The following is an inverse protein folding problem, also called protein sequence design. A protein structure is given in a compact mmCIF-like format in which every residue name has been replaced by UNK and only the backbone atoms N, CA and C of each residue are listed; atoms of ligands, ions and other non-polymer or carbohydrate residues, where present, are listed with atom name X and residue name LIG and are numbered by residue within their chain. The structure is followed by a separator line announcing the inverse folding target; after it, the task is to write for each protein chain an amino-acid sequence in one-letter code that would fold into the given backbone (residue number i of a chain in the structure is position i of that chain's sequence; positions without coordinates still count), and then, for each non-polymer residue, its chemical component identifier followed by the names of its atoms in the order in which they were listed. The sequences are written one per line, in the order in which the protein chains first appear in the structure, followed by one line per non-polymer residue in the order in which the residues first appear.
data_IF_689130606236
#
_entry.id   IF_689130606236
#
_cell.length_a   1.000
_cell.length_b   1.000
_cell.length_c   1.000
_cell.angle_alpha   90.00
_cell.angle_beta   90.00
_cell.angle_gamma   90.00
#
_symmetry.space_group_name_H-M   'P 1'
#
loop_
_entity.id
_entity.type
_entity.pdbx_description
1 polymer ?
#
# COMPACT_ATOMS: atom_id res chain seq x y z
N UNK A 1 10.64 -5.80 5.00
CA UNK A 1 10.28 -6.16 3.70
C UNK A 1 8.81 -5.78 3.58
N UNK A 2 8.01 -5.68 2.42
CA UNK A 2 6.63 -4.98 2.00
C UNK A 2 5.88 -6.39 2.43
N UNK A 3 4.04 -6.23 2.59
CA UNK A 3 3.71 -7.04 1.98
C UNK A 3 4.19 -7.74 0.32
N UNK A 4 3.20 -8.71 0.23
CA UNK A 4 3.30 -9.39 -1.29
C UNK A 4 1.77 -9.17 -1.66
N UNK A 5 2.01 -8.54 -3.12
CA UNK A 5 0.73 -8.19 -3.87
C UNK A 5 0.41 -8.99 -5.48
N UNK A 6 -0.81 -9.65 -5.69
CA UNK A 6 -0.61 -10.85 -6.65
C UNK A 6 -1.55 -10.26 -7.40
N UNK A 7 -0.92 -10.14 -8.88
CA UNK A 7 -1.55 -9.32 -10.13
C UNK A 7 -1.17 -10.16 -11.32
N UNK A 8 -2.29 -10.49 -11.88
CA UNK A 8 -2.55 -11.76 -13.35
C UNK A 8 -1.73 -12.77 -13.09
N UNK A 9 -1.23 -13.23 -11.72
CA UNK A 9 -0.34 -14.77 -11.40
C UNK A 9 0.94 -13.88 -10.90
N UNK A 10 1.25 -12.84 -10.80
CA UNK A 10 2.97 -12.22 -10.78
C UNK A 10 2.83 -11.64 -9.50
N UNK A 11 3.32 -12.32 -8.43
CA UNK A 11 3.67 -11.35 -7.03
C UNK A 11 4.71 -10.73 -7.20
N UNK A 12 4.55 -9.21 -6.39
CA UNK A 12 5.32 -8.25 -6.29
C UNK A 12 5.35 -8.29 -5.04
N UNK A 13 6.39 -8.16 -4.24
CA UNK A 13 7.28 -7.37 -3.22
C UNK A 13 8.56 -6.78 -3.10
N UNK A 14 8.91 -5.78 -1.84
CA UNK A 14 10.05 -5.29 -1.91
C UNK A 14 10.93 -6.53 -1.07
N UNK A 15 12.05 -6.09 -1.82
CA UNK A 15 13.29 -6.45 -1.24
C UNK A 15 14.62 -5.87 -1.45
N UNK A 16 15.95 -6.10 -0.98
CA UNK A 16 16.91 -5.54 -0.66
C UNK A 16 18.08 -6.61 -1.63
N UNK A 17 18.90 -6.19 -2.43
CA UNK A 17 20.07 -6.66 -3.40
C UNK A 17 20.98 -6.42 -2.63
N UNK A 18 21.85 -7.32 -2.64
CA UNK A 18 23.44 -7.85 -2.03
C UNK A 18 23.88 -7.79 -2.90
N UNK A 19 25.67 -6.79 -2.87
CA UNK A 19 26.05 -6.44 -1.76
C UNK A 19 25.95 -5.02 -1.76
N UNK A 20 24.86 -4.60 -2.60
CA UNK A 20 24.93 -2.83 -3.05
C UNK A 20 23.75 -2.25 -1.82
N UNK A 21 23.11 -3.05 -0.86
CA UNK A 21 22.04 -2.62 -0.47
C UNK A 21 21.04 -2.04 -0.73
N UNK A 22 20.91 -2.28 -2.33
CA UNK A 22 19.73 -1.52 -3.38
C UNK A 22 18.33 -2.02 -2.53
N UNK A 23 17.28 -1.15 -2.34
CA UNK A 23 15.76 -1.29 -2.44
C UNK A 23 15.25 -1.55 -3.92
N UNK A 24 15.01 -2.98 -3.71
CA UNK A 24 14.41 -3.51 -5.51
C UNK A 24 13.11 -3.85 -4.93
N UNK A 25 12.51 -3.82 -5.69
CA UNK A 25 10.76 -4.93 -5.90
C UNK A 25 10.98 -6.37 -6.81
N UNK A 26 10.73 -7.41 -6.37
CA UNK A 26 10.82 -8.82 -6.83
C UNK A 26 9.37 -8.80 -7.34
N UNK A 27 9.88 -9.01 -8.85
CA UNK A 27 8.26 -9.78 -9.23
C UNK A 27 8.37 -11.45 -9.49
N UNK A 28 7.51 -12.16 -9.21
CA UNK A 28 7.94 -13.50 -9.32
C UNK A 28 6.54 -14.08 -10.24
N UNK A 29 6.84 -14.89 -11.08
CA UNK A 29 5.49 -15.80 -11.93
C UNK A 29 5.51 -16.95 -11.45
N UNK A 30 4.00 -16.83 -10.83
CA UNK A 30 3.65 -18.17 -10.24
C UNK A 30 3.85 -19.30 -11.15
N UNK A 31 3.50 -19.08 -12.58
CA UNK A 31 3.25 -20.45 -13.59
C UNK A 31 4.72 -20.14 -14.22
N UNK A 32 5.52 -19.29 -14.40
CA UNK A 32 7.00 -19.73 -14.66
C UNK A 32 8.05 -20.14 -13.97
N UNK A 33 7.75 -19.91 -12.80
CA UNK A 33 8.55 -20.13 -11.33
C UNK A 33 9.59 -18.86 -11.87
N UNK A 34 9.68 -18.18 -12.50
CA UNK A 34 10.64 -17.25 -12.90
C UNK A 34 10.57 -15.41 -12.04
N UNK A 35 11.75 -14.93 -11.74
CA UNK A 35 11.56 -13.88 -10.64
C UNK A 35 12.82 -12.91 -11.85
N UNK A 36 12.35 -11.71 -11.28
CA UNK A 36 12.98 -10.35 -12.18
C UNK A 36 12.89 -9.14 -10.85
N UNK A 37 14.16 -8.78 -10.83
CA UNK A 37 14.54 -7.59 -10.23
C UNK A 37 13.97 -6.28 -10.72
N UNK A 38 13.10 -5.82 -9.72
CA UNK A 38 12.76 -4.77 -10.88
C UNK A 38 13.74 -3.24 -9.89
N UNK A 39 14.70 -2.78 -10.37
CA UNK A 39 15.19 -1.33 -9.44
C UNK A 39 14.75 -0.46 -9.77
N UNK A 40 14.54 -0.12 -8.35
CA UNK A 40 14.00 1.35 -8.23
C UNK A 40 14.39 2.88 -8.56
N UNK A 41 13.80 3.69 -8.51
CA UNK A 41 14.74 5.00 -9.09
C UNK A 41 15.85 5.62 -7.88
N UNK A 42 16.40 5.60 -8.45
CA UNK A 42 17.67 6.77 -7.66
C UNK A 42 17.22 7.00 -6.02
N UNK A 43 17.97 6.94 -4.96
CA UNK A 43 17.30 7.32 -3.61
C UNK A 43 15.70 6.81 -3.06
N UNK A 44 15.18 6.15 -3.77
CA UNK A 44 14.40 5.21 -3.28
C UNK A 44 14.63 4.55 -2.03
N UNK A 45 13.97 4.29 -1.15
CA UNK A 45 14.30 3.13 -0.22
C UNK A 45 13.21 2.28 0.33
N UNK A 46 12.83 1.03 0.49
CA UNK A 46 11.89 0.15 1.11
C UNK A 46 12.55 0.51 2.31
N UNK A 47 11.71 0.82 3.00
CA UNK A 47 11.39 1.07 4.88
C UNK A 47 10.31 -0.30 5.00
N UNK A 48 10.77 -0.37 6.45
CA UNK A 48 9.99 -1.77 6.83
C UNK A 48 8.19 -1.37 7.00
N UNK A 49 7.64 -2.49 6.99
CA UNK A 49 6.32 -2.49 6.97
C UNK A 49 5.61 -1.58 8.25
N UNK A 50 4.93 -0.58 8.34
CA UNK A 50 4.32 -0.19 6.72
C UNK A 50 4.63 1.11 6.34
N UNK A 51 5.54 1.44 6.70
CA UNK A 51 6.77 3.03 5.93
C UNK A 51 6.69 2.21 4.47
N UNK A 52 6.47 1.64 3.88
CA UNK A 52 6.79 0.94 2.71
C UNK A 52 5.70 -0.73 2.49
N UNK A 53 4.49 -0.45 1.41
CA UNK A 53 3.57 -1.24 0.59
C UNK A 53 3.90 -1.29 -0.74
N UNK A 54 3.62 -2.49 -1.28
CA UNK A 54 2.42 -2.74 -2.59
C UNK A 54 1.46 -2.72 -2.51
N UNK A 55 0.96 -1.73 -3.34
CA UNK A 55 -0.45 -1.45 -3.29
C UNK A 55 -0.74 -1.26 -4.90
N UNK A 56 -2.36 -1.79 -4.78
CA UNK A 56 -3.19 -1.19 -5.91
C UNK A 56 -3.20 0.04 -6.03
N UNK A 57 -2.61 0.63 -7.44
CA UNK A 57 -3.73 1.73 -7.58
C UNK A 57 -3.68 2.58 -9.06
N UNK A 58 -4.84 3.14 -9.48
CA UNK A 58 -5.38 3.26 -10.83
C UNK A 58 -4.99 1.78 -11.76
N UNK A 59 -5.29 0.57 -10.84
CA UNK A 59 -4.84 -0.60 -11.88
C UNK A 59 -3.86 -1.38 -11.93
N UNK A 60 -2.88 -0.29 -11.32
CA UNK A 60 -1.62 -0.80 -11.33
C UNK A 60 -1.20 -1.49 -9.91
N UNK A 61 -0.11 -2.26 -10.14
CA UNK A 61 0.80 -2.37 -8.86
C UNK A 61 1.70 -1.25 -9.06
N UNK A 62 2.06 -0.32 -7.14
CA UNK A 62 2.69 0.46 -7.26
C UNK A 62 3.07 0.13 -5.77
N UNK A 63 4.14 0.96 -5.37
CA UNK A 63 4.83 1.16 -4.08
C UNK A 63 4.51 2.36 -3.36
N UNK A 64 4.20 2.32 -2.17
CA UNK A 64 3.91 3.27 -1.64
C UNK A 64 5.42 3.07 -0.85
N UNK A 65 5.79 4.84 -0.80
CA UNK A 65 6.86 4.99 0.20
C UNK A 65 7.15 6.42 1.11
N UNK A 66 7.03 6.22 2.20
CA UNK A 66 6.87 7.36 2.80
C UNK A 66 5.38 7.41 3.87
N UNK A 67 5.32 7.64 5.30
CA UNK A 67 4.72 7.88 6.20
C UNK A 67 4.60 9.50 6.08
N UNK A 68 2.89 10.13 5.24
CA UNK A 68 2.80 11.46 5.73
C UNK A 68 2.95 12.06 6.91
N UNK A 69 3.86 13.10 7.13
CA UNK A 69 3.33 13.80 8.43
C UNK A 69 2.75 15.03 8.38
N UNK A 70 2.64 15.30 6.77
CA UNK A 70 2.20 16.61 6.14
C UNK A 70 1.08 16.49 5.39
N UNK A 71 0.28 15.46 4.93
CA UNK A 71 -0.87 15.28 4.01
C UNK A 71 -0.07 14.58 2.81
N UNK A 72 1.07 14.59 2.30
CA UNK A 72 1.31 13.86 0.74
C UNK A 72 2.10 12.15 0.27
N UNK A 73 1.14 11.61 -0.01
CA UNK A 73 1.32 9.86 -0.23
C UNK A 73 2.73 9.78 -1.68
N UNK A 74 3.76 9.42 -1.40
CA UNK A 74 4.62 9.43 -2.84
C UNK A 74 4.31 7.86 -2.75
N UNK A 75 3.78 7.74 -4.49
CA UNK A 75 3.46 6.42 -4.80
C UNK A 75 4.38 6.35 -6.08
N UNK A 76 4.99 5.05 -6.14
CA UNK A 76 5.89 4.56 -7.41
C UNK A 76 5.26 3.24 -7.83
N UNK A 77 4.24 4.03 -9.28
CA UNK A 77 3.43 3.27 -10.48
C UNK A 77 4.71 2.32 -11.18
N UNK A 78 4.64 1.15 -11.33
CA UNK A 78 4.94 0.05 -11.83
C UNK A 78 4.11 0.23 -13.68
N UNK A 79 5.38 0.73 -14.55
CA UNK A 79 4.41 0.27 -15.82
C UNK A 79 5.09 -0.33 -16.84
N UNK A 80 4.25 -1.69 -17.26
CA UNK A 80 4.93 -2.88 -17.22
C UNK A 80 5.20 -1.98 -18.82
N UNK A 81 4.12 -1.83 -19.55
CA UNK A 81 4.53 -1.24 -20.93
C UNK A 81 5.88 -1.18 -21.43
N UNK A 82 6.00 0.27 -20.28
CA UNK A 82 7.37 1.02 -20.57
C UNK A 82 8.40 0.80 -19.79
N UNK A 83 8.39 -0.13 -19.07
CA UNK A 83 9.33 -1.19 -18.33
C UNK A 83 10.03 -0.07 -16.87
N UNK A 84 9.08 1.49 -16.42
CA UNK A 84 10.10 2.38 -16.14
C UNK A 84 8.79 2.40 -14.68
N UNK A 85 9.40 2.95 -13.67
CA UNK A 85 8.46 3.73 -12.69
C UNK A 85 8.07 4.87 -12.98
N UNK A 86 6.87 5.35 -12.15
CA UNK A 86 6.35 6.76 -12.59
C UNK A 86 6.06 6.96 -11.04
N UNK A 87 6.37 8.31 -10.70
CA UNK A 87 6.25 8.81 -9.44
C UNK A 87 4.24 9.77 -9.53
N UNK A 88 4.37 9.56 -8.50
CA UNK A 88 2.90 10.43 -8.11
C UNK A 88 2.58 10.57 -6.75
N UNK A 89 2.25 12.30 -6.63
CA UNK A 89 1.79 12.26 -5.40
C UNK A 89 0.52 12.55 -4.72
N UNK A 90 -0.06 12.09 -3.46
CA UNK A 90 -1.31 11.39 -3.18
C UNK A 90 -1.36 12.60 -2.24
N UNK A 91 -2.20 13.99 -2.56
CA UNK A 91 -2.54 14.84 -1.22
C UNK A 91 -3.65 14.57 -0.58
N UNK A 92 -3.54 14.38 0.81
CA UNK A 92 -4.63 14.10 1.60
C UNK A 92 -5.01 15.35 2.41
N UNK A 93 -5.84 16.29 2.44
CA UNK A 93 -6.36 17.21 3.27
C UNK A 93 -5.70 16.74 4.60
N UNK A 94 -4.57 18.53 4.73
CA UNK A 94 -3.92 18.78 5.98
C UNK A 94 -4.93 18.68 7.63
N UNK A 95 -5.90 19.66 7.06
CA UNK A 95 -7.00 19.04 8.17
C UNK A 95 -7.79 18.24 8.65
N UNK A 96 -7.43 17.21 8.26
CA UNK A 96 -8.24 15.48 8.72
C UNK A 96 -6.90 14.68 8.84
N UNK A 97 -5.47 15.01 7.97
CA UNK A 97 -3.90 14.51 8.46
C UNK A 97 -3.89 14.53 9.95
N UNK A 98 -4.05 16.35 10.40
CA UNK A 98 -4.08 16.54 12.13
C UNK A 98 -3.03 15.59 12.90
N UNK A 99 -2.08 15.71 12.19
CA UNK A 99 -0.59 15.06 12.55
C UNK A 99 -0.48 13.64 13.24
N UNK A 100 -1.71 13.00 12.65
CA UNK A 100 -2.13 11.67 12.49
C UNK A 100 -1.44 10.68 11.24
N UNK A 101 -0.77 9.63 11.74
CA UNK A 101 0.25 8.90 10.95
C UNK A 101 -0.91 7.49 10.80
N UNK A 102 -1.07 7.71 8.61
CA UNK A 102 -1.61 6.98 8.30
C UNK A 102 -0.78 6.18 6.94
N UNK A 103 -1.09 4.91 7.01
CA UNK A 103 -0.76 3.85 6.33
C UNK A 103 -1.39 3.88 4.86
N UNK A 104 -0.83 4.37 3.65
CA UNK A 104 -2.08 4.18 2.27
C UNK A 104 -2.26 2.68 1.85
N UNK A 105 -3.39 2.34 1.80
CA UNK A 105 -3.94 1.07 1.44
C UNK A 105 -4.39 0.74 -0.09
N UNK A 106 -4.14 1.60 -1.29
CA UNK A 106 -4.40 1.65 -2.48
C UNK A 106 -5.64 2.39 -2.93
N UNK A 107 -6.34 1.91 -3.78
CA UNK A 107 -7.44 2.49 -4.19
C UNK A 107 -8.43 1.22 -4.22
N UNK A 108 -9.79 1.48 -4.07
CA UNK A 108 -10.65 0.33 -4.37
C UNK A 108 -11.27 1.20 -5.89
N UNK A 109 -12.02 0.06 -6.14
CA UNK A 109 -12.91 0.19 -7.64
C UNK A 109 -14.03 1.52 -7.62
N UNK A 110 -14.18 2.21 -6.61
CA UNK A 110 -15.06 3.09 -6.65
C UNK A 110 -14.09 4.45 -7.06
N UNK A 111 -12.51 4.42 -7.30
CA UNK A 111 -11.52 5.33 -6.75
C UNK A 111 -11.40 6.11 -6.24
N UNK A 112 -11.84 5.80 -4.61
CA UNK A 112 -11.45 5.90 -3.74
C UNK A 112 -10.58 5.39 -2.97
N UNK A 113 -9.53 5.90 -2.48
CA UNK A 113 -8.16 6.20 -2.13
C UNK A 113 -8.43 5.89 -0.54
N UNK A 114 -7.41 4.67 -0.09
CA UNK A 114 -7.82 4.44 1.25
C UNK A 114 -6.82 4.30 2.23
N UNK A 115 -6.71 4.43 3.31
CA UNK A 115 -5.54 4.63 4.59
C UNK A 115 -6.34 4.22 5.63
N UNK A 116 -5.34 3.12 6.35
CA UNK A 116 -5.74 2.82 7.79
C UNK A 116 -4.52 3.93 8.41
N UNK A 117 -5.08 4.14 9.30
CA UNK A 117 -4.57 4.57 11.11
C UNK A 117 -3.94 3.88 11.47
N UNK A 118 -2.71 4.70 11.66
CA UNK A 118 -1.09 3.71 12.50
C UNK A 118 -1.65 2.98 13.60
N UNK A 119 -2.03 3.74 14.90
CA UNK A 119 -2.30 3.78 15.87
C UNK A 119 -3.87 3.46 16.03
N UNK A 120 -4.88 2.40 16.94
CA UNK A 120 -5.87 2.32 17.42
C UNK A 120 -6.10 3.68 18.04
N UNK A 121 -7.38 4.07 17.78
CA UNK A 121 -8.59 4.90 18.77
C UNK A 121 -9.51 4.40 19.32
N UNK A 122 -9.24 3.88 20.75
CA UNK A 122 -9.73 3.75 22.06
C UNK A 122 -10.52 2.54 21.52
N UNK A 123 -9.59 1.67 21.11
CA UNK A 123 -9.59 0.23 20.85
C UNK A 123 -10.10 0.11 19.82
N UNK A 124 -10.09 0.63 18.49
CA UNK A 124 -10.63 0.82 17.47
C UNK A 124 -10.20 0.94 16.25
N UNK A 125 -10.12 0.19 15.25
CA UNK A 125 -9.03 0.78 13.70
C UNK A 125 -9.95 1.90 12.89
N UNK A 126 -9.03 2.19 13.09
CA UNK A 126 -10.03 3.57 11.73
C UNK A 126 -9.69 3.58 10.29
N UNK A 127 -10.14 3.89 9.82
CA UNK A 127 -9.79 3.95 8.20
C UNK A 127 -10.49 5.08 7.40
N UNK A 128 -9.85 5.60 6.66
CA UNK A 128 -10.41 6.74 5.73
C UNK A 128 -10.34 6.79 4.39
N UNK A 129 -11.60 6.75 3.62
CA UNK A 129 -11.71 7.01 2.39
C UNK A 129 -11.89 7.91 1.59
N UNK A 130 -10.89 8.53 0.47
CA UNK A 130 -10.87 10.00 0.15
C UNK A 130 -11.11 9.84 -1.23
N UNK A 131 -12.03 10.37 -2.00
CA UNK A 131 -12.53 10.31 -3.43
C UNK A 131 -11.76 11.69 -4.01
N UNK A 132 -10.11 11.81 -4.43
CA UNK A 132 -9.49 13.03 -5.25
C UNK A 132 -10.02 13.46 -5.88
N UNK A 133 -11.24 13.02 -6.68
CA UNK A 133 -12.55 13.71 -8.02
C UNK A 133 -13.31 14.75 -7.20
N UNK A 134 -13.94 14.02 -5.52
CA UNK A 134 -14.73 15.19 -5.26
C UNK A 134 -14.10 15.67 -4.09
N UNK A 135 -13.20 15.49 -3.63
CA UNK A 135 -12.31 15.98 -2.27
C UNK A 135 -13.19 15.71 -1.39
N UNK A 136 -14.64 14.43 -1.43
CA UNK A 136 -15.08 14.06 -0.04
C UNK A 136 -13.99 13.39 0.82
N UNK A 137 -14.17 13.08 1.97
CA UNK A 137 -13.41 12.04 3.16
C UNK A 137 -14.23 11.72 3.62
N UNK A 138 -14.48 10.37 3.84
CA UNK A 138 -15.21 9.42 4.57
C UNK A 138 -14.30 8.77 5.98
N UNK A 139 -14.45 8.80 7.20
CA UNK A 139 -14.24 8.27 8.11
C UNK A 139 -14.53 6.51 8.84
N UNK A 140 -14.46 6.07 8.83
CA UNK A 140 -14.89 4.83 9.39
C UNK A 140 -14.03 4.20 10.54
N UNK A 141 -14.89 2.85 11.26
CA UNK A 141 -14.10 2.59 12.60
C UNK A 141 -14.93 0.85 13.13
N UNK A 142 -13.64 0.36 13.09
CA UNK A 142 -14.13 -1.24 13.19
C UNK A 142 -13.70 -1.56 14.62
N UNK A 143 -14.54 -1.74 15.74
CA UNK A 143 -14.69 -2.20 16.58
C UNK A 143 -14.64 -3.01 16.67
N UNK A 144 -14.31 -3.72 18.03
CA UNK A 144 -14.31 -5.36 18.50
C UNK A 144 -13.14 -6.32 17.96
N UNK A 145 -11.89 -5.62 17.17
CA UNK A 145 -11.22 -7.03 16.63
C UNK A 145 -10.01 -7.08 17.26
N UNK A 146 -9.98 -6.32 18.81
CA UNK A 146 -8.87 -6.52 19.86
C UNK A 146 -9.18 -6.45 20.41
N UNK A 147 -8.91 -7.48 22.00
CA UNK A 147 -8.40 -7.51 22.98
C UNK A 147 -7.01 -6.29 22.80
N UNK A 148 -6.85 -6.28 24.22
CA UNK A 148 -5.71 -5.38 24.79
C UNK A 148 -4.54 -5.19 24.45
N UNK A 149 -4.19 -6.57 23.53
CA UNK A 149 -3.02 -7.33 23.41
C UNK A 149 -2.72 -7.15 21.89
N UNK A 150 -3.36 -7.33 20.77
CA UNK A 150 -3.27 -7.23 19.69
C UNK A 150 -3.32 -5.89 18.76
N UNK A 151 -2.35 -5.12 18.19
CA UNK A 151 -2.47 -4.19 17.96
C UNK A 151 -1.93 -3.87 16.09
N UNK A 152 -2.19 -5.21 16.01
CA UNK A 152 -1.88 -5.24 13.99
C UNK A 152 -2.95 -6.24 13.53
N UNK A 153 -3.31 -5.55 12.72
CA UNK A 153 -4.55 -6.01 11.59
C UNK A 153 -3.56 -5.48 9.88
N UNK A 154 -3.63 -6.64 8.80
CA UNK A 154 -3.27 -6.62 7.81
C UNK A 154 -4.89 -6.33 6.99
N UNK A 155 -4.42 -5.49 6.20
CA UNK A 155 -5.81 -4.91 5.26
C UNK A 155 -5.46 -5.40 4.01
N UNK A 156 -6.89 -5.99 3.45
CA UNK A 156 -6.32 -7.00 2.25
C UNK A 156 -7.88 -5.85 1.22
N UNK A 157 -7.10 -4.96 0.78
CA UNK A 157 -8.37 -4.37 -0.14
C UNK A 157 -8.83 -5.43 -1.73
N UNK A 158 -10.44 -5.34 -2.07
CA UNK A 158 -10.87 -6.20 -3.00
C UNK A 158 -10.79 -7.60 -2.09
N UNK A 159 -10.48 -7.91 -1.53
CA UNK A 159 -10.70 -9.16 -0.73
C UNK A 159 -11.79 -10.41 -1.34
N UNK A 160 -11.54 -11.15 -2.17
CA UNK A 160 -12.86 -11.68 -2.46
C UNK A 160 -12.54 -13.22 -1.76
N UNK A 161 -13.13 -13.37 -0.33
CA UNK A 161 -13.28 -14.98 -0.21
C UNK A 161 -13.63 -16.03 -1.23
N UNK A 162 -12.10 -17.21 -1.10
CA UNK A 162 -12.75 -18.46 -1.93
C UNK A 162 -13.81 -19.01 -1.55
N UNK A 163 -14.79 -18.88 -1.99
CA UNK A 163 -15.56 -20.28 -1.76
C UNK A 163 -15.35 -21.34 -2.50
N UNK A 164 -14.19 -22.18 -2.18
CA UNK A 164 -14.01 -23.31 -2.48
C UNK A 164 -15.21 -23.94 -1.90
N UNK A 165 -16.62 -24.27 -2.31
CA UNK A 165 -17.37 -25.23 -2.52
C UNK A 165 -16.73 -26.51 -3.09
N UNK A 166 -16.64 -27.48 -1.62
CA UNK A 166 -16.19 -28.91 -2.17
C UNK A 166 -17.18 -29.72 -3.47
#
# INVERSE_FOLDING_TARGET
MTNALCKGGVLYYGGWRSPDDKSVVVSFNVRSEEFELLDLPEGVKINFHPFSEMVYYKGEIALYSNVTFDGDVQVWIWKESEREWREERVEIPREIAGGRKFSFKGAIGTGELVFKLWRLVNGSHVFLYYNPVTKILRESKIEGVAGTEHYYVETFLDHVDSFLLP
#
